data_IF_323511745170
#
_entry.id   IF_323511745170
#
_cell.length_a   1.000
_cell.length_b   1.000
_cell.length_c   1.000
_cell.angle_alpha   90.00
_cell.angle_beta   90.00
_cell.angle_gamma   90.00
#
_symmetry.space_group_name_H-M   'P 1'
#
loop_
_entity.id
_entity.type
_entity.pdbx_description
1 polymer ?
#
# COMPACT_ATOMS: atom_id res chain seq x y z
N UNK A 1 13.01 -1.45 26.73
CA UNK A 1 12.90 -2.02 25.52
C UNK A 1 12.24 -1.61 24.69
N UNK A 2 12.51 -0.50 23.97
CA UNK A 2 11.47 0.21 23.33
C UNK A 2 10.65 -0.73 22.35
N UNK A 3 8.99 0.06 23.24
CA UNK A 3 8.25 -0.60 22.42
C UNK A 3 7.50 -0.06 20.92
N UNK A 4 8.56 0.04 20.29
CA UNK A 4 8.29 0.49 19.11
C UNK A 4 7.72 -0.36 18.16
N UNK A 5 6.30 -0.25 18.16
CA UNK A 5 5.42 -0.72 17.48
C UNK A 5 5.25 0.15 15.98
N UNK A 6 5.47 -0.35 14.74
CA UNK A 6 5.69 0.37 13.38
C UNK A 6 4.70 1.25 13.34
N UNK A 7 4.53 2.29 12.98
CA UNK A 7 3.79 3.78 12.90
C UNK A 7 2.55 3.01 11.82
N UNK A 8 1.51 3.17 12.02
CA UNK A 8 0.04 2.56 10.65
C UNK A 8 -0.71 4.05 10.49
N UNK A 9 -1.74 3.43 9.15
CA UNK A 9 -2.53 3.98 9.00
C UNK A 9 -3.41 3.21 8.49
N UNK A 10 -4.49 4.11 8.27
CA UNK A 10 -5.75 3.51 8.32
C UNK A 10 -6.23 4.68 6.61
N UNK A 11 -6.55 3.77 5.70
CA UNK A 11 -7.78 4.85 4.74
C UNK A 11 -8.90 3.90 4.05
N UNK A 12 -9.75 5.09 3.94
CA UNK A 12 -11.25 4.53 3.31
C UNK A 12 -10.81 4.29 2.02
N UNK A 13 -11.32 2.82 0.93
CA UNK A 13 -10.73 3.24 -0.25
C UNK A 13 -12.36 2.71 -0.87
N UNK A 14 -12.95 3.24 -1.89
CA UNK A 14 -13.85 2.95 -2.38
C UNK A 14 -13.80 2.36 -3.72
N UNK A 15 -13.91 0.80 -3.96
CA UNK A 15 -13.18 0.25 -5.20
C UNK A 15 -13.83 0.15 -6.33
N UNK A 16 -14.98 1.18 -6.49
CA UNK A 16 -16.01 1.66 -7.49
C UNK A 16 -15.52 2.93 -8.37
N UNK A 17 -14.35 3.58 -7.60
CA UNK A 17 -13.76 4.83 -8.07
C UNK A 17 -12.56 4.97 -8.33
N UNK A 18 -12.02 3.86 -7.33
CA UNK A 18 -10.37 3.60 -7.72
C UNK A 18 -10.12 2.59 -7.54
N UNK A 19 -10.14 1.51 -8.61
CA UNK A 19 -10.01 0.21 -8.59
C UNK A 19 -7.88 0.30 -9.10
N UNK A 20 -7.40 0.77 -9.85
CA UNK A 20 -6.36 0.47 -10.30
C UNK A 20 -5.25 0.93 -9.40
N UNK A 21 -5.05 1.66 -8.77
CA UNK A 21 -4.31 2.29 -7.57
C UNK A 21 -4.32 2.62 -6.27
N UNK A 22 -3.59 2.43 -5.45
CA UNK A 22 -3.97 3.13 -4.32
C UNK A 22 -2.67 3.93 -3.77
N UNK A 23 -3.11 5.73 -3.75
CA UNK A 23 -2.53 6.54 -2.93
C UNK A 23 -2.18 5.98 -1.36
N UNK A 24 -0.98 6.03 -0.97
CA UNK A 24 -0.37 5.85 0.58
C UNK A 24 -0.71 7.54 1.00
N UNK A 25 -1.19 7.43 2.42
CA UNK A 25 -0.91 8.80 2.78
C UNK A 25 0.20 9.70 2.99
N UNK A 26 0.00 10.63 2.39
CA UNK A 26 1.43 11.78 2.72
C UNK A 26 1.98 11.67 4.35
N UNK A 27 1.21 11.87 5.09
CA UNK A 27 1.80 11.09 6.44
C UNK A 27 2.53 10.29 6.96
N UNK A 28 2.47 9.62 6.00
CA UNK A 28 2.70 8.24 6.08
C UNK A 28 4.55 8.02 5.47
N UNK A 29 3.97 8.66 4.28
CA UNK A 29 5.24 8.81 3.40
C UNK A 29 6.92 8.71 4.04
N UNK A 30 6.90 9.59 5.25
CA UNK A 30 8.21 9.76 5.88
C UNK A 30 8.62 8.24 6.67
N UNK A 31 7.76 7.65 6.51
CA UNK A 31 7.83 5.87 7.47
C UNK A 31 7.94 5.19 6.61
N UNK A 32 8.37 5.13 5.04
CA UNK A 32 8.88 4.36 3.88
C UNK A 32 10.01 3.93 3.97
N UNK A 33 10.52 3.14 3.30
CA UNK A 33 12.19 3.10 3.06
C UNK A 33 12.87 3.81 2.05
N UNK A 34 13.44 4.73 2.31
CA UNK A 34 14.33 5.47 1.45
C UNK A 34 15.73 4.61 1.12
N UNK A 35 16.01 4.26 -0.31
CA UNK A 35 15.41 4.55 -1.32
C UNK A 35 13.53 3.55 -1.51
N UNK A 36 12.81 4.06 -2.41
CA UNK A 36 11.47 3.16 -2.79
C UNK A 36 11.89 2.22 -3.14
N UNK A 37 11.01 0.67 -2.80
CA UNK A 37 11.47 0.00 -3.47
C UNK A 37 10.37 -0.30 -4.59
N UNK A 38 10.59 -1.02 -5.44
CA UNK A 38 9.91 -1.09 -6.60
C UNK A 38 8.38 -1.85 -6.31
N UNK A 39 8.34 -2.65 -5.39
CA UNK A 39 7.55 -3.53 -5.30
C UNK A 39 7.37 -3.38 -3.73
N UNK A 40 5.81 -3.83 -2.95
CA UNK A 40 5.25 -4.31 -1.69
C UNK A 40 4.74 -5.61 -1.85
N UNK A 41 4.70 -6.23 -0.73
CA UNK A 41 3.73 -7.32 -0.62
C UNK A 41 2.91 -7.29 0.46
N UNK A 42 1.13 -7.18 0.05
CA UNK A 42 0.07 -6.97 0.53
C UNK A 42 -0.30 -8.66 1.37
N UNK A 43 -0.18 -8.81 2.90
CA UNK A 43 -0.84 -9.81 3.19
C UNK A 43 -2.19 -10.27 4.47
N UNK A 44 -2.86 -10.71 3.07
CA UNK A 44 -4.15 -10.70 3.68
C UNK A 44 -4.67 -11.82 4.98
N UNK A 45 -5.82 -11.78 5.24
CA UNK A 45 -6.22 -12.83 6.19
C UNK A 45 -6.18 -14.15 6.27
N UNK A 46 -5.41 -15.17 6.56
CA UNK A 46 -5.47 -16.80 6.03
C UNK A 46 -4.34 -16.93 5.29
N UNK A 47 -3.04 -15.92 5.29
CA UNK A 47 -1.81 -16.12 4.70
C UNK A 47 -1.77 -15.82 3.22
N UNK A 48 -2.84 -15.34 2.56
CA UNK A 48 -3.39 -14.81 1.30
C UNK A 48 -2.18 -14.04 0.87
N UNK A 49 -0.99 -13.93 -0.01
CA UNK A 49 -0.41 -12.40 -0.40
C UNK A 49 -0.63 -11.65 -2.38
N UNK A 50 -0.54 -10.96 -1.55
CA UNK A 50 -0.25 -9.99 -3.53
C UNK A 50 1.17 -9.16 -3.12
N UNK A 51 1.41 -9.02 -4.82
CA UNK A 51 3.11 -8.55 -5.22
C UNK A 51 1.84 -7.58 -5.81
N UNK A 52 2.11 -6.17 -5.78
CA UNK A 52 2.05 -5.01 -6.45
C UNK A 52 3.45 -4.00 -6.60
N UNK A 53 2.95 -3.02 -7.40
CA UNK A 53 4.09 -2.48 -7.96
C UNK A 53 4.04 -0.96 -6.81
N UNK A 54 4.95 -0.70 -6.39
CA UNK A 54 5.09 0.89 -5.78
C UNK A 54 5.69 1.57 -6.78
N UNK A 55 5.14 2.75 -7.41
CA UNK A 55 5.67 3.85 -7.83
C UNK A 55 5.61 5.50 -7.14
N UNK A 56 6.83 5.74 -7.12
CA UNK A 56 6.65 7.32 -6.95
C UNK A 56 6.93 8.33 -8.01
N UNK A 57 5.72 9.83 -7.24
CA UNK A 57 5.30 10.23 -8.51
C UNK A 57 4.98 11.33 -7.52
N UNK A 58 6.09 12.70 -8.09
CA UNK A 58 6.18 14.30 -7.24
C UNK A 58 5.30 14.06 -6.01
N UNK A 59 5.98 13.04 -5.06
CA UNK A 59 5.85 13.20 -3.88
C UNK A 59 4.71 12.31 -3.28
N UNK A 60 4.03 11.61 -3.92
CA UNK A 60 3.22 11.13 -3.94
C UNK A 60 3.50 8.87 -4.29
N UNK A 61 3.05 8.48 -2.96
CA UNK A 61 3.38 7.36 -3.82
C UNK A 61 2.24 6.25 -3.70
N UNK A 62 2.33 5.11 -4.63
CA UNK A 62 1.21 4.49 -4.74
C UNK A 62 1.52 3.34 -5.15
N UNK A 63 0.31 2.60 -4.54
CA UNK A 63 0.33 1.20 -5.08
C UNK A 63 -0.64 0.97 -6.69
N UNK A 64 0.62 0.36 -7.37
CA UNK A 64 -0.28 -0.06 -8.87
C UNK A 64 -0.48 -0.59 -9.25
N UNK A 65 -0.10 -1.46 -10.49
CA UNK A 65 -0.45 -2.96 -10.65
C UNK A 65 -0.23 -4.03 -9.64
N UNK A 66 -1.33 -4.59 -10.06
CA UNK A 66 -1.14 -5.49 -9.03
C UNK A 66 -2.50 -5.47 -7.53
N UNK A 67 -2.50 -4.10 -7.84
CA UNK A 67 -3.71 -3.70 -6.67
C UNK A 67 -5.23 -3.81 -6.76
N UNK A 68 -5.88 -4.26 -8.25
CA UNK A 68 -6.92 -4.24 -8.64
C UNK A 68 -7.28 -5.55 -7.70
N UNK A 69 -6.25 -6.78 -8.42
CA UNK A 69 -6.31 -7.74 -7.42
C UNK A 69 -6.59 -8.40 -6.43
N UNK A 70 -5.65 -7.38 -5.67
CA UNK A 70 -6.01 -7.70 -4.07
C UNK A 70 -7.38 -7.10 -3.68
N UNK A 71 -7.78 -5.58 -4.87
CA UNK A 71 -8.58 -4.85 -4.45
C UNK A 71 -10.06 -5.92 -4.85
N UNK A 72 -9.98 -6.76 -4.99
CA UNK A 72 -11.55 -7.36 -6.03
C UNK A 72 -11.44 -8.61 -5.21
N UNK A 73 -9.73 -9.22 -4.72
CA UNK A 73 -10.17 -10.55 -4.00
C UNK A 73 -10.72 -10.39 -2.58
N UNK A 74 -10.41 -9.14 -1.79
CA UNK A 74 -11.16 -8.52 -0.63
C UNK A 74 -11.56 -7.86 -0.50
N UNK A 75 -12.98 -7.65 -1.81
CA UNK A 75 -14.48 -6.94 -1.21
C UNK A 75 -15.44 -7.31 -0.77
#
# INVERSE_FOLDING_TARGET
MADSDPPRFFKVFISRFYSDSLHIPISYYDQLPHPLPRTAILQGNGGCIWKVLMKEMQDEVHFTQGWSKFAEDNS
#
